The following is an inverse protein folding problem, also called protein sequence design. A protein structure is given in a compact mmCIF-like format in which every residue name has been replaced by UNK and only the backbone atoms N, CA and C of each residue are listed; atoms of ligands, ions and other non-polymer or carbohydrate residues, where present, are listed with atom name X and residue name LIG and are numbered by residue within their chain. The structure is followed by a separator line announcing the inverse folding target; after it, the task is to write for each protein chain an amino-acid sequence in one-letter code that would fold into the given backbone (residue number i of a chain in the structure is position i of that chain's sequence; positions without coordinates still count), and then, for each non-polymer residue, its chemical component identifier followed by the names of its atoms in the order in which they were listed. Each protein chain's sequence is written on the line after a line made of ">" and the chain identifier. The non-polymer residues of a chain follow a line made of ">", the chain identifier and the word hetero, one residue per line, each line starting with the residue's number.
data_IF_561970105187
#
_entry.id   IF_561970105187
#
_cell.length_a   1.000
_cell.length_b   1.000
_cell.length_c   1.000
_cell.angle_alpha   90.00
_cell.angle_beta   90.00
_cell.angle_gamma   90.00
#
_symmetry.space_group_name_H-M   'P 1'
#
loop_
_entity.id
_entity.type
_entity.pdbx_description
1 polymer ?
#
# COMPACT_ATOMS: atom_id res chain seq x y z
N UNK A 1 -4.24 55.42 -3.12
CA UNK A 1 -2.66 54.89 -4.18
C UNK A 1 -3.45 53.19 -4.33
N UNK A 2 -3.78 52.66 -5.38
CA UNK A 2 -3.61 51.33 -5.98
C UNK A 2 -2.23 50.87 -5.64
N UNK A 3 -2.02 49.68 -5.39
CA UNK A 3 -0.48 48.89 -5.04
C UNK A 3 -0.76 47.85 -6.51
N UNK A 4 0.07 47.98 -7.87
CA UNK A 4 -0.28 46.89 -8.89
C UNK A 4 0.64 45.82 -8.26
N UNK A 5 -0.51 44.85 -7.53
CA UNK A 5 0.85 43.38 -7.41
C UNK A 5 0.06 42.61 -8.24
N UNK A 6 0.81 41.39 -8.27
CA UNK A 6 0.07 40.38 -9.28
C UNK A 6 -0.30 38.96 -7.94
N UNK A 7 -1.69 39.03 -8.09
CA UNK A 7 -2.43 37.99 -7.39
C UNK A 7 -2.57 37.09 -7.57
N UNK A 8 -2.47 36.51 -8.73
CA UNK A 8 -2.28 35.28 -9.29
C UNK A 8 -2.04 33.96 -8.70
N UNK A 9 -0.77 34.36 -7.69
CA UNK A 9 -0.31 32.80 -7.17
C UNK A 9 -0.12 33.05 -5.69
N UNK A 10 -1.42 33.54 -4.98
CA UNK A 10 -1.00 33.45 -3.44
C UNK A 10 -2.20 32.42 -3.20
N UNK A 11 -2.94 31.89 -3.79
CA UNK A 11 -3.38 30.78 -3.51
C UNK A 11 -2.70 29.52 -3.82
N UNK A 12 -1.71 29.02 -2.75
CA UNK A 12 -0.73 27.41 -2.97
C UNK A 12 -2.59 26.63 -2.87
N UNK A 13 -1.88 25.18 -3.65
CA UNK A 13 -2.79 24.09 -4.37
C UNK A 13 -1.93 23.26 -3.32
N UNK A 14 -2.46 23.00 -2.35
CA UNK A 14 -1.59 21.90 -1.33
C UNK A 14 -2.81 21.50 -0.67
N UNK A 15 -3.23 20.67 -0.42
CA UNK A 15 -3.78 19.35 0.43
C UNK A 15 -3.60 19.85 1.90
N UNK A 16 -4.56 20.52 2.86
CA UNK A 16 -4.54 20.75 4.20
C UNK A 16 -5.08 19.88 5.07
N UNK A 17 -5.87 18.47 4.72
CA UNK A 17 -6.73 17.75 5.06
C UNK A 17 -7.14 16.48 3.98
N UNK A 18 -7.43 14.87 4.62
CA UNK A 18 -7.77 14.36 3.92
C UNK A 18 -9.04 14.60 3.17
N UNK A 19 -9.27 14.22 1.78
CA UNK A 19 -10.43 14.59 1.11
C UNK A 19 -11.32 12.76 1.41
N UNK A 20 -10.94 11.96 2.18
CA UNK A 20 -12.19 10.92 2.72
C UNK A 20 -12.31 11.38 3.45
N UNK A 21 -13.84 10.94 4.10
CA UNK A 21 -14.34 10.62 5.19
C UNK A 21 -14.48 9.62 5.91
N UNK A 22 -13.26 8.51 5.71
CA UNK A 22 -13.54 7.78 6.81
C UNK A 22 -12.61 8.23 8.27
N UNK A 23 -13.46 7.77 9.49
CA UNK A 23 -13.25 8.08 10.54
C UNK A 23 -12.13 7.87 11.24
N UNK A 24 -11.61 6.16 10.87
CA UNK A 24 -10.26 5.91 10.86
C UNK A 24 -8.83 6.94 10.91
N UNK A 25 -8.99 7.16 9.36
CA UNK A 25 -8.02 7.65 9.11
C UNK A 25 -7.99 9.70 9.29
N UNK A 26 -9.36 9.84 9.87
CA UNK A 26 -9.14 11.24 10.35
C UNK A 26 -8.86 11.11 11.71
N UNK A 27 -8.95 10.01 12.89
CA UNK A 27 -8.59 10.05 13.60
C UNK A 27 -6.83 10.18 13.47
N UNK A 28 -6.48 9.30 12.82
CA UNK A 28 -4.97 9.07 12.77
C UNK A 28 -3.89 10.13 11.91
N UNK A 29 -4.80 10.88 11.36
CA UNK A 29 -4.45 12.54 10.96
C UNK A 29 -4.69 13.24 12.32
N UNK A 30 -5.60 13.51 13.13
CA UNK A 30 -5.60 14.30 14.19
C UNK A 30 -4.33 14.31 15.30
N UNK A 31 -4.24 12.43 15.35
CA UNK A 31 -2.96 12.20 16.29
C UNK A 31 -1.24 12.70 15.06
N UNK A 32 -1.19 12.39 14.06
CA UNK A 32 -0.30 12.90 13.59
C UNK A 32 -0.23 14.69 13.11
N UNK A 33 -1.04 15.10 13.37
CA UNK A 33 -1.16 16.75 13.29
C UNK A 33 -0.42 17.28 14.87
N UNK A 34 -1.41 16.44 15.81
CA UNK A 34 -0.52 16.91 17.24
C UNK A 34 1.18 16.21 17.36
N UNK A 35 1.25 15.58 16.62
CA UNK A 35 2.42 14.92 17.08
C UNK A 35 3.72 16.40 16.22
N UNK A 36 3.26 16.12 14.51
CA UNK A 36 4.36 16.98 13.94
C UNK A 36 4.13 18.83 14.04
N UNK A 37 3.29 19.07 15.11
CA UNK A 37 3.15 20.01 15.55
C UNK A 37 4.00 20.24 17.01
N UNK A 38 3.87 19.23 18.01
CA UNK A 38 4.43 19.31 19.40
C UNK A 38 5.98 18.37 19.25
N UNK A 39 6.38 18.48 18.09
CA UNK A 39 7.99 17.37 18.03
C UNK A 39 8.49 18.10 17.08
N UNK A 40 10.00 18.00 17.05
CA UNK A 40 10.52 18.54 15.90
C UNK A 40 10.99 17.98 14.92
N UNK A 41 10.51 16.46 14.69
CA UNK A 41 10.67 15.21 13.54
C UNK A 41 9.91 15.79 12.46
N UNK A 42 10.77 15.56 11.27
CA UNK A 42 10.49 15.78 9.85
C UNK A 42 9.82 15.06 9.54
N UNK A 43 10.35 14.06 9.82
CA UNK A 43 9.29 12.33 9.52
C UNK A 43 7.49 12.43 10.07
N UNK A 44 7.12 12.71 11.20
CA UNK A 44 5.89 13.59 11.46
C UNK A 44 5.11 13.99 10.41
N UNK A 45 6.01 15.23 10.03
CA UNK A 45 5.78 16.24 9.24
C UNK A 45 5.42 15.38 7.85
N UNK A 46 6.20 14.57 7.14
CA UNK A 46 6.30 13.85 6.11
C UNK A 46 4.80 13.28 5.84
N UNK A 47 4.90 12.09 7.15
CA UNK A 47 3.88 10.82 6.92
C UNK A 47 2.51 11.25 7.71
N UNK A 48 2.21 12.86 8.02
CA UNK A 48 1.18 13.99 8.20
C UNK A 48 0.78 14.15 6.69
N UNK A 49 1.90 14.82 6.05
CA UNK A 49 1.65 15.29 4.27
C UNK A 49 1.10 13.86 3.42
N UNK A 50 1.43 12.70 4.12
CA UNK A 50 1.33 11.63 2.95
C UNK A 50 0.23 10.82 2.84
N UNK A 51 -0.55 11.32 4.51
CA UNK A 51 -1.99 11.38 4.85
C UNK A 51 -2.88 11.76 4.22
N UNK A 52 -2.59 12.71 3.65
CA UNK A 52 -3.71 14.22 3.01
C UNK A 52 -3.60 13.16 1.57
N UNK A 53 -2.45 12.70 0.81
CA UNK A 53 -2.39 11.97 -0.88
C UNK A 53 -3.73 11.43 -1.08
N UNK A 54 -4.11 11.83 -2.11
CA UNK A 54 -5.15 10.66 -2.79
C UNK A 54 -4.30 9.23 -3.21
N UNK A 55 -5.55 7.88 -3.67
CA UNK A 55 -4.90 7.17 -3.86
C UNK A 55 -4.15 6.84 -4.70
N UNK A 56 -3.86 7.72 -5.76
CA UNK A 56 -2.76 7.64 -7.15
C UNK A 56 -2.28 8.13 -6.62
N UNK A 57 -1.82 9.18 -5.92
CA UNK A 57 -0.50 9.44 -5.11
C UNK A 57 0.18 8.67 -4.16
N UNK A 58 -0.34 7.00 -3.79
CA UNK A 58 -0.11 6.75 -2.70
C UNK A 58 -0.09 5.05 -3.06
N UNK A 59 0.70 5.15 -4.14
CA UNK A 59 0.70 3.39 -4.79
C UNK A 59 1.10 2.37 -4.16
N UNK A 60 0.73 0.94 -3.98
CA UNK A 60 0.93 -0.30 -3.34
C UNK A 60 2.21 -0.08 -3.77
N UNK A 61 2.84 -1.00 -2.29
CA UNK A 61 4.26 -1.30 -2.53
C UNK A 61 4.55 -2.90 -2.31
N UNK A 62 5.07 -3.82 -3.05
CA UNK A 62 5.41 -4.82 -3.08
C UNK A 62 5.90 -5.34 -2.22
N UNK A 63 6.09 -6.90 -1.81
CA UNK A 63 6.82 -7.24 -0.47
C UNK A 63 8.10 -7.17 -1.07
N UNK A 64 8.26 -7.59 -2.58
CA UNK A 64 9.69 -7.50 -3.21
C UNK A 64 10.62 -6.23 -3.32
N UNK A 65 9.75 -5.42 -3.82
CA UNK A 65 10.81 -3.40 -3.37
C UNK A 65 10.75 -3.71 -1.65
N UNK A 66 9.88 -4.14 -0.76
CA UNK A 66 9.99 -3.78 0.58
C UNK A 66 11.13 -4.38 0.87
N UNK A 67 11.43 -5.85 0.64
CA UNK A 67 12.77 -6.84 1.13
C UNK A 67 14.05 -6.13 -0.05
N UNK A 68 14.29 -5.76 -0.67
CA UNK A 68 15.05 -5.11 -1.42
C UNK A 68 15.83 -4.04 -0.85
N UNK A 69 14.57 -2.98 -0.43
CA UNK A 69 15.44 -2.00 0.15
C UNK A 69 15.54 -2.16 1.87
N UNK A 70 14.84 -3.16 2.50
CA UNK A 70 15.62 -3.76 3.71
C UNK A 70 16.94 -4.39 3.77
N UNK A 71 17.28 -4.68 2.91
CA UNK A 71 18.31 -5.41 2.83
C UNK A 71 19.18 -4.50 2.66
N UNK A 72 19.22 -3.39 2.00
CA UNK A 72 20.39 -2.44 2.18
C UNK A 72 21.38 -2.16 3.70
N UNK A 73 22.72 -2.19 3.32
CA UNK A 73 23.25 -1.92 4.44
C UNK A 73 22.84 -1.02 5.90
N UNK A 74 22.69 -1.07 6.83
CA UNK A 74 22.81 -0.07 7.93
C UNK A 74 20.82 -0.28 8.48
N UNK A 75 20.55 -1.33 7.82
CA UNK A 75 19.21 -1.55 8.17
C UNK A 75 18.38 -2.88 8.76
N UNK A 76 19.37 -3.68 8.96
CA UNK A 76 18.76 -4.83 9.88
C UNK A 76 17.88 -4.86 10.85
N UNK A 77 17.83 -3.27 11.61
CA UNK A 77 16.86 -3.58 13.05
C UNK A 77 15.92 -2.58 12.74
N UNK A 78 15.99 -2.16 11.59
CA UNK A 78 14.60 -0.47 11.35
C UNK A 78 13.53 -1.19 11.12
N UNK A 79 12.23 -1.05 11.05
CA UNK A 79 10.77 -0.35 10.72
C UNK A 79 11.00 -0.07 9.69
N UNK A 80 10.19 -0.50 8.69
CA UNK A 80 9.64 -0.40 7.09
C UNK A 80 8.27 0.38 7.38
N UNK A 81 8.21 1.24 7.05
CA UNK A 81 6.83 2.76 7.36
C UNK A 81 6.59 2.76 5.88
N UNK A 82 5.52 2.50 5.73
CA UNK A 82 4.66 2.66 3.98
C UNK A 82 3.12 2.95 4.84
N UNK A 83 2.83 4.47 4.16
CA UNK A 83 2.16 5.28 4.46
C UNK A 83 1.16 4.94 3.03
N UNK A 84 0.43 3.87 3.10
CA UNK A 84 -0.18 2.93 1.91
C UNK A 84 -0.26 1.43 2.06
N UNK A 85 -0.62 1.26 0.73
CA UNK A 85 -1.37 -0.82 0.71
C UNK A 85 0.38 -1.35 0.80
N UNK A 86 0.19 -2.58 0.97
CA UNK A 86 1.53 -3.35 1.05
C UNK A 86 0.94 -4.35 0.28
N UNK A 87 1.58 -4.98 -0.40
CA UNK A 87 0.92 -5.81 -1.93
C UNK A 87 1.94 -7.55 -1.48
N UNK A 88 1.05 -8.61 -1.50
CA UNK A 88 1.67 -9.68 -1.75
C UNK A 88 2.94 -9.40 -2.71
N UNK A 89 3.81 -10.72 -3.28
CA UNK A 89 4.78 -10.90 -4.31
C UNK A 89 4.68 -12.48 -4.34
N UNK A 90 4.23 -12.97 -4.94
CA UNK A 90 3.71 -14.45 -5.25
C UNK A 90 5.51 -15.44 -6.03
N UNK A 91 6.25 -14.28 -6.18
CA UNK A 91 7.82 -14.92 -7.17
C UNK A 91 8.13 -14.88 -6.09
N UNK A 92 8.37 -14.48 -4.81
CA UNK A 92 9.50 -14.86 -3.37
C UNK A 92 8.84 -15.73 -2.43
N UNK A 93 9.38 -16.68 -2.57
CA UNK A 93 9.59 -18.29 -1.57
C UNK A 93 10.06 -17.72 -0.38
N UNK A 94 11.00 -16.96 -0.44
CA UNK A 94 11.37 -16.93 1.50
C UNK A 94 11.45 -15.32 1.39
N UNK A 95 10.21 -15.44 2.55
CA UNK A 95 10.62 -13.99 3.56
C UNK A 95 10.81 -13.38 4.47
N UNK A 96 12.39 -12.70 5.36
CA UNK A 96 12.84 -12.21 5.73
C UNK A 96 12.22 -12.03 7.05
N UNK A 97 12.06 -12.04 8.33
CA UNK A 97 11.08 -11.45 9.45
C UNK A 97 11.58 -10.45 9.85
N UNK A 98 10.76 -9.10 9.06
CA UNK A 98 10.57 -8.10 8.48
C UNK A 98 9.60 -7.40 9.82
N UNK A 99 10.16 -6.15 10.78
CA UNK A 99 8.93 -4.69 10.93
C UNK A 99 8.07 -4.05 10.08
N UNK A 100 7.04 -4.28 10.14
CA UNK A 100 6.50 -3.71 9.07
C UNK A 100 5.46 -2.81 9.33
N UNK A 101 5.35 -1.48 9.32
CA UNK A 101 3.99 -0.65 9.69
C UNK A 101 3.34 -0.22 8.30
N UNK A 102 2.36 -0.06 8.22
CA UNK A 102 1.44 0.33 6.72
C UNK A 102 -0.13 0.41 7.18
N UNK A 103 -1.20 1.59 6.01
CA UNK A 103 -2.25 1.53 6.82
C UNK A 103 -3.26 0.48 5.81
N UNK A 104 -2.75 -0.19 4.85
CA UNK A 104 -3.51 -1.93 4.70
C UNK A 104 -2.73 -2.67 4.71
N UNK A 105 -2.67 -3.82 5.00
CA UNK A 105 -1.89 -5.69 4.42
C UNK A 105 -3.18 -5.88 3.30
N UNK A 106 -2.10 -6.31 2.07
CA UNK A 106 -2.80 -7.01 1.28
C UNK A 106 -4.03 -7.81 1.28
N UNK A 107 -5.14 -7.95 0.91
CA UNK A 107 -6.62 -8.51 1.67
C UNK A 107 -5.99 -9.57 0.27
N UNK A 108 -6.51 -11.25 1.21
CA UNK A 108 -6.47 -12.42 0.37
C UNK A 108 -7.48 -12.02 -1.10
N UNK A 109 -8.31 -10.95 -1.01
CA UNK A 109 -9.66 -10.52 -2.21
C UNK A 109 -8.29 -10.18 -3.47
N UNK A 110 -6.93 -9.46 -3.22
CA UNK A 110 -6.48 -9.28 -4.17
C UNK A 110 -5.82 -10.34 -5.23
N UNK A 111 -5.84 -11.47 -4.23
CA UNK A 111 -5.57 -13.10 -5.22
C UNK A 111 -6.28 -13.39 -6.12
N UNK A 112 -7.85 -13.08 -6.08
CA UNK A 112 -9.03 -13.72 -6.73
C UNK A 112 -9.13 -12.64 -7.83
N UNK A 113 -8.48 -11.18 -7.89
CA UNK A 113 -8.97 -10.09 -8.98
C UNK A 113 -7.66 -10.84 -10.48
N UNK A 114 -7.69 -9.86 -11.27
CA UNK A 114 -7.28 -10.30 -12.58
C UNK A 114 -8.01 -10.95 -13.41
N UNK A 115 -7.05 -11.44 -14.81
CA UNK A 115 -7.86 -12.36 -15.71
C UNK A 115 -8.68 -13.49 -15.04
N UNK A 116 -9.82 -13.72 -15.56
CA UNK A 116 -10.28 -15.09 -14.49
C UNK A 116 -9.56 -16.60 -15.02
N UNK A 117 -9.41 -16.75 -13.72
CA UNK A 117 -8.83 -18.20 -13.48
C UNK A 117 -9.28 -19.25 -14.30
N UNK A 118 -7.79 -19.56 -15.09
CA UNK A 118 -8.29 -20.35 -16.38
C UNK A 118 -8.02 -19.78 -17.58
N UNK A 119 -8.38 -19.22 -17.52
CA UNK A 119 -7.16 -18.25 -18.77
C UNK A 119 -6.26 -18.20 -18.99
N UNK A 120 -5.20 -19.09 -20.50
CA UNK A 120 -4.05 -18.66 -20.44
C UNK A 120 -2.89 -17.26 -20.17
N UNK A 121 -2.12 -18.56 -19.10
CA UNK A 121 -1.40 -17.26 -18.34
C UNK A 121 -1.88 -16.41 -17.76
N UNK A 122 -3.18 -17.18 -16.86
CA UNK A 122 -3.33 -16.42 -15.38
C UNK A 122 -2.98 -17.17 -14.46
N UNK A 123 -2.59 -16.54 -13.59
CA UNK A 123 -2.28 -17.25 -11.96
C UNK A 123 -3.31 -16.04 -10.91
N UNK A 124 -4.54 -16.21 -10.90
CA UNK A 124 -5.34 -15.60 -10.41
C UNK A 124 -6.21 -17.13 -9.73
N UNK A 125 -6.40 -16.87 -8.21
CA UNK A 125 -6.88 -18.23 -7.02
C UNK A 125 -8.11 -18.18 -7.46
N UNK A 126 -8.72 -19.62 -7.82
CA UNK A 126 -10.07 -19.69 -7.90
C UNK A 126 -10.92 -19.11 -6.42
N UNK A 127 -12.21 -19.17 -6.36
CA UNK A 127 -12.81 -19.48 -5.13
C UNK A 127 -13.03 -20.69 -4.86
N UNK A 128 -12.72 -21.13 -3.57
CA UNK A 128 -12.77 -22.83 -3.51
C UNK A 128 -13.25 -22.89 -1.73
N UNK A 129 -14.47 -23.90 -1.81
CA UNK A 129 -14.97 -23.93 -0.53
C UNK A 129 -13.75 -24.48 0.24
N UNK A 130 -13.07 -25.59 -0.41
CA UNK A 130 -11.87 -26.03 0.52
C UNK A 130 -10.82 -26.43 -0.28
N UNK A 131 -9.69 -26.63 0.14
CA UNK A 131 -7.56 -27.25 -0.58
C UNK A 131 -8.13 -28.19 -0.56
N UNK A 132 -7.90 -29.17 -1.36
CA UNK A 132 -7.63 -30.82 -1.73
C UNK A 132 -7.50 -31.16 -2.74
N UNK A 133 -6.38 -32.14 -2.88
CA UNK A 133 -7.04 -33.22 -4.21
C UNK A 133 -7.92 -33.07 -4.90
N UNK A 134 -9.00 -32.99 -4.52
CA UNK A 134 -10.37 -33.64 -4.76
C UNK A 134 -11.17 -31.81 -5.23
N UNK A 135 -10.38 -30.41 -5.13
CA UNK A 135 -11.22 -29.60 -5.27
C UNK A 135 -10.17 -29.13 -6.42
N UNK A 136 -10.86 -28.87 -7.56
CA UNK A 136 -10.28 -28.32 -8.97
C UNK A 136 -8.96 -28.15 -9.01
N UNK A 137 -8.28 -29.39 -9.08
CA UNK A 137 -7.12 -29.77 -9.38
C UNK A 137 -6.91 -30.83 -10.90
N UNK A 138 -7.99 -31.27 -11.44
CA UNK A 138 -8.31 -32.24 -12.64
C UNK A 138 -8.30 -31.77 -13.88
N UNK A 139 -9.22 -31.47 -14.57
CA UNK A 139 -9.54 -30.89 -15.92
C UNK A 139 -8.96 -29.51 -15.97
N UNK A 140 -8.23 -28.94 -17.07
CA UNK A 140 -7.66 -28.21 -16.98
C UNK A 140 -6.52 -27.23 -16.69
N UNK A 141 -6.05 -27.95 -15.37
CA UNK A 141 -5.01 -27.88 -14.68
C UNK A 141 -3.91 -28.55 -14.97
N UNK A 142 -3.99 -29.62 -15.39
CA UNK A 142 -2.96 -30.54 -15.89
C UNK A 142 -2.74 -31.15 -17.15
N UNK A 143 -2.46 -31.37 -18.25
CA UNK A 143 -1.98 -31.80 -19.16
C UNK A 143 -2.20 -33.08 -19.57
N UNK A 144 -2.25 -34.15 -18.30
CA UNK A 144 -2.90 -35.36 -18.71
C UNK A 144 -4.61 -35.79 -18.35
N UNK A 145 -4.96 -34.30 -18.11
CA UNK A 145 -6.47 -34.31 -17.98
C UNK A 145 -7.45 -33.45 -18.95
N UNK A 146 -6.80 -33.34 -20.26
CA UNK A 146 -7.72 -32.58 -21.21
C UNK A 146 -7.17 -30.79 -21.25
#
# INVERSE_FOLDING_TARGET
>A
MGVDIRHNKDRKVLRKEPKSQNIYLRLLVKLYRFLARRTNSTFNQVVLKRLFMSGTNRPPLSLSRMIRKMKLPGRESKTAVVVGTVTDDVRILDVPKLKVCALRKGREVYHHFGKAPGTPHSHTKPYVRSKGRKFERARDRRASRG
#
